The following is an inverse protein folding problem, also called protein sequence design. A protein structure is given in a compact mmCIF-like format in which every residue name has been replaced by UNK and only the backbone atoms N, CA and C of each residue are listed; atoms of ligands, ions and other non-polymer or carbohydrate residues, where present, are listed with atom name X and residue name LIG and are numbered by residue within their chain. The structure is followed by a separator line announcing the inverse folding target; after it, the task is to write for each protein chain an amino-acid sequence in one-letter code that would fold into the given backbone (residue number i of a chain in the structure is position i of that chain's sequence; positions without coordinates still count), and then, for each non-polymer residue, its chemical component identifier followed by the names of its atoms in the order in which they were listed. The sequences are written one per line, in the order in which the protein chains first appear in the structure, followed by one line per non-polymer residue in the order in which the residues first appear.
data_IF_588763086790
#
_entry.id   IF_588763086790
#
_cell.length_a   1.000
_cell.length_b   1.000
_cell.length_c   1.000
_cell.angle_alpha   90.00
_cell.angle_beta   90.00
_cell.angle_gamma   90.00
#
_symmetry.space_group_name_H-M   'P 1'
#
loop_
_entity.id
_entity.type
_entity.pdbx_description
1 polymer ?
#
# COMPACT_ATOMS: atom_id res chain seq x y z
N UNK A 1 -14.91 1.07 2.01
CA UNK A 1 -13.34 0.72 2.35
C UNK A 1 -13.21 0.83 4.26
N UNK A 2 -13.39 -0.05 4.95
CA UNK A 2 -13.17 -0.84 6.14
C UNK A 2 -11.43 -0.86 6.74
N UNK A 3 -10.75 0.32 6.49
CA UNK A 3 -9.21 -0.26 7.51
C UNK A 3 -9.67 0.38 8.88
N UNK A 4 -10.97 -0.02 9.66
CA UNK A 4 -10.69 0.36 10.83
C UNK A 4 -11.06 -0.81 11.89
N UNK A 5 -10.72 -0.89 13.22
CA UNK A 5 -11.27 -1.56 14.51
C UNK A 5 -9.85 -3.04 14.31
N UNK A 6 -8.15 -2.55 14.30
CA UNK A 6 -7.35 -3.58 15.75
C UNK A 6 -7.11 -2.38 16.26
N UNK A 7 -8.23 -3.03 17.81
CA UNK A 7 -7.11 -2.59 19.36
C UNK A 7 -5.98 -2.02 19.18
N UNK A 8 -6.21 -0.43 20.10
CA UNK A 8 -5.02 0.74 20.50
C UNK A 8 -4.13 0.00 21.83
N UNK A 9 -2.69 0.27 21.37
CA UNK A 9 -1.65 0.02 22.30
C UNK A 9 -0.95 1.24 21.55
N UNK A 10 -0.84 2.24 22.36
CA UNK A 10 0.24 3.14 22.23
C UNK A 10 1.77 3.31 22.19
N UNK A 11 2.31 3.04 20.99
CA UNK A 11 3.86 3.40 21.37
C UNK A 11 3.96 4.17 19.89
N UNK A 12 3.98 5.71 19.93
CA UNK A 12 4.04 6.49 18.88
C UNK A 12 5.50 6.75 18.25
N UNK A 13 5.71 6.28 17.10
CA UNK A 13 6.72 6.45 16.53
C UNK A 13 6.50 7.84 15.58
N UNK A 14 7.19 8.74 15.42
CA UNK A 14 7.19 10.63 14.69
C UNK A 14 6.91 10.42 13.49
N UNK A 15 6.29 9.16 13.18
CA UNK A 15 6.04 9.29 11.31
C UNK A 15 4.56 9.10 11.22
N UNK A 16 3.76 10.11 11.10
CA UNK A 16 2.64 10.52 10.66
C UNK A 16 2.10 9.50 9.11
N UNK A 17 1.19 8.58 9.12
CA UNK A 17 0.69 8.02 7.37
C UNK A 17 -0.61 8.26 6.97
N UNK A 18 -0.47 8.80 6.12
CA UNK A 18 -2.13 9.19 5.38
C UNK A 18 -2.26 8.36 4.73
N UNK A 19 -3.26 7.42 4.86
CA UNK A 19 -4.02 6.63 3.69
C UNK A 19 -5.47 7.15 3.21
N UNK A 20 -5.38 6.94 1.98
CA UNK A 20 -6.43 7.19 1.19
C UNK A 20 -6.66 6.27 0.33
N UNK A 21 -7.72 6.23 -0.06
CA UNK A 21 -8.14 4.60 -0.75
C UNK A 21 -9.52 4.91 -1.67
N UNK A 22 -9.10 3.98 -2.69
CA UNK A 22 -10.10 4.11 -4.24
C UNK A 22 -11.35 2.47 -3.46
N UNK A 23 -12.39 3.01 -3.82
CA UNK A 23 -13.50 1.99 -3.31
C UNK A 23 -13.93 1.97 -4.71
N UNK A 24 -13.40 0.31 -5.60
CA UNK A 24 -13.98 0.53 -6.95
C UNK A 24 -15.37 -0.03 -7.33
N UNK A 25 -16.11 -0.53 -6.33
CA UNK A 25 -17.89 -1.01 -5.83
C UNK A 25 -18.37 0.75 -6.00
N UNK A 26 -18.32 1.68 -4.95
CA UNK A 26 -18.54 3.04 -5.11
C UNK A 26 -17.88 4.55 -6.02
N UNK A 27 -17.05 3.69 -6.43
CA UNK A 27 -15.79 5.13 -7.31
C UNK A 27 -15.35 5.93 -6.98
N UNK A 28 -15.30 5.75 -5.85
CA UNK A 28 -15.12 6.96 -4.78
C UNK A 28 -13.67 6.65 -3.77
N UNK A 29 -13.22 7.83 -3.77
CA UNK A 29 -11.98 8.10 -2.55
C UNK A 29 -12.80 8.18 -1.28
N UNK A 30 -11.87 7.53 -0.17
CA UNK A 30 -12.20 7.39 1.33
C UNK A 30 -10.74 8.14 1.86
N UNK A 31 -10.94 8.52 3.06
CA UNK A 31 -9.60 9.46 3.97
C UNK A 31 -9.67 10.88 3.33
N UNK A 32 -8.21 11.19 4.13
CA UNK A 32 -7.09 10.69 4.96
C UNK A 32 -7.54 9.90 5.81
N UNK A 33 -7.15 8.78 6.29
CA UNK A 33 -7.39 8.26 7.84
C UNK A 33 -6.07 7.74 8.38
N UNK A 34 -5.82 8.26 9.71
CA UNK A 34 -3.87 8.00 9.96
C UNK A 34 -4.05 6.29 10.04
N UNK A 35 -3.05 6.04 9.13
CA UNK A 35 -2.75 4.48 9.24
C UNK A 35 -0.99 4.71 10.76
N UNK A 36 -1.94 3.60 12.20
CA UNK A 36 -0.88 3.52 12.80
C UNK A 36 -0.05 2.73 12.56
N UNK A 37 1.32 2.89 13.00
CA UNK A 37 2.32 2.18 12.84
C UNK A 37 2.24 0.96 13.19
N UNK A 38 1.77 -0.50 12.83
CA UNK A 38 2.06 -1.48 13.72
C UNK A 38 3.12 -2.38 12.92
N UNK A 39 4.84 -2.33 13.68
CA UNK A 39 5.50 -3.13 13.40
C UNK A 39 4.78 -5.05 13.59
N UNK A 40 3.82 -5.31 14.55
CA UNK A 40 4.27 -6.62 15.00
C UNK A 40 3.52 -7.40 13.78
N UNK A 41 4.05 -8.58 13.24
CA UNK A 41 3.95 -9.30 11.97
C UNK A 41 3.90 -8.74 10.53
N UNK A 42 4.64 -7.85 10.36
CA UNK A 42 5.70 -7.76 9.47
C UNK A 42 6.80 -7.84 9.51
N UNK A 43 7.70 -8.37 10.44
CA UNK A 43 9.25 -8.43 10.53
C UNK A 43 9.77 -9.30 9.24
N UNK A 44 9.37 -10.69 9.14
CA UNK A 44 9.81 -11.15 7.82
C UNK A 44 9.55 -10.78 6.19
N UNK A 45 8.77 -10.17 6.62
CA UNK A 45 8.58 -9.25 5.51
C UNK A 45 9.74 -8.35 5.14
N UNK A 46 9.48 -7.25 6.14
CA UNK A 46 10.63 -6.65 5.74
C UNK A 46 11.75 -7.25 5.86
N UNK A 47 12.40 -7.96 6.29
CA UNK A 47 13.97 -8.70 6.22
C UNK A 47 13.60 -9.43 4.50
N UNK A 48 13.00 -9.27 3.77
CA UNK A 48 12.84 -10.58 2.87
C UNK A 48 13.21 -8.82 1.84
N UNK A 49 12.23 -8.18 1.67
CA UNK A 49 11.94 -6.93 0.88
C UNK A 49 13.48 -5.97 0.85
N UNK A 50 14.75 -6.38 2.39
CA UNK A 50 15.80 -5.64 2.56
C UNK A 50 16.53 -6.45 2.10
N UNK A 51 16.96 -7.79 1.78
CA UNK A 51 17.72 -8.78 0.42
C UNK A 51 17.37 -7.99 -0.90
N UNK A 52 16.78 -7.57 -1.11
CA UNK A 52 16.61 -7.53 -2.55
C UNK A 52 17.21 -5.90 -2.73
N UNK A 53 17.55 -5.74 -3.86
CA UNK A 53 17.95 -4.43 -4.25
C UNK A 53 16.94 -3.49 -5.14
N UNK A 54 15.84 -3.79 -5.61
CA UNK A 54 14.57 -3.19 -6.12
C UNK A 54 13.48 -3.62 -6.24
N UNK A 55 13.11 -5.16 -6.35
CA UNK A 55 11.61 -5.82 -6.40
C UNK A 55 11.47 -6.96 -5.72
N UNK A 56 10.58 -7.18 -5.03
CA UNK A 56 9.93 -8.67 -4.69
C UNK A 56 9.00 -8.33 -4.79
N UNK A 57 9.01 -10.28 -4.83
CA UNK A 57 7.57 -10.99 -5.04
C UNK A 57 7.24 -12.22 -5.00
N UNK A 58 6.12 -12.51 -4.22
CA UNK A 58 5.59 -13.69 -3.30
C UNK A 58 4.65 -13.71 -2.41
N UNK A 59 4.53 -14.50 -1.92
CA UNK A 59 3.30 -15.33 -1.09
C UNK A 59 2.67 -14.77 0.03
N UNK A 60 1.92 -13.88 0.42
CA UNK A 60 1.09 -13.41 1.40
C UNK A 60 -0.07 -14.63 2.35
N UNK A 61 0.74 -14.68 3.32
CA UNK A 61 -0.53 -15.94 3.93
C UNK A 61 -1.01 -15.67 4.98
N UNK A 62 -2.43 -14.84 4.39
CA UNK A 62 -3.41 -14.12 5.29
C UNK A 62 -4.17 -15.60 6.61
N UNK A 63 -4.24 -15.11 7.61
CA UNK A 63 -4.78 -15.74 8.37
C UNK A 63 -5.94 -14.79 9.60
N UNK A 64 -6.98 -14.84 9.57
CA UNK A 64 -7.76 -14.47 10.01
C UNK A 64 -8.69 -15.27 11.05
N UNK A 65 -9.00 -14.91 12.71
CA UNK A 65 -9.49 -15.87 13.04
C UNK A 65 -11.35 -16.33 12.28
N UNK A 66 -11.43 -17.61 12.13
CA UNK A 66 -12.97 -17.87 11.84
C UNK A 66 -13.13 -17.88 10.35
N UNK A 67 -11.92 -17.25 9.64
CA UNK A 67 -12.26 -17.75 7.73
C UNK A 67 -11.16 -18.51 7.67
N UNK A 68 -11.41 -19.13 6.30
CA UNK A 68 -10.38 -20.27 5.28
C UNK A 68 -9.28 -19.23 4.88
N UNK A 69 -8.11 -19.94 4.71
CA UNK A 69 -6.67 -19.41 4.88
C UNK A 69 -6.50 -18.66 3.03
N UNK A 70 -6.88 -17.79 2.49
CA UNK A 70 -6.60 -17.17 1.40
C UNK A 70 -4.77 -17.33 1.52
N UNK A 71 -4.50 -17.39 -0.02
CA UNK A 71 -3.33 -16.94 -0.50
C UNK A 71 -3.15 -16.35 -1.34
N UNK A 72 -2.55 -14.90 -1.03
CA UNK A 72 -2.66 -13.82 -1.57
C UNK A 72 -1.08 -13.72 -2.31
N UNK A 73 -0.89 -13.46 -3.57
CA UNK A 73 0.44 -13.17 -4.43
C UNK A 73 0.69 -11.38 -4.16
N UNK A 74 1.91 -11.15 -4.11
CA UNK A 74 1.90 -9.67 -3.49
C UNK A 74 3.62 -9.51 -4.45
N UNK A 75 3.83 -7.97 -4.88
CA UNK A 75 4.57 -7.54 -4.90
C UNK A 75 4.93 -6.60 -4.61
N UNK A 76 5.82 -6.29 -4.41
CA UNK A 76 6.70 -4.65 -4.47
C UNK A 76 8.07 -3.75 -4.85
N UNK A 77 7.51 -2.84 -5.33
CA UNK A 77 8.91 -2.17 -6.46
C UNK A 77 9.22 -0.55 -5.71
N UNK A 78 10.79 -1.13 -5.48
CA UNK A 78 11.27 0.30 -4.36
C UNK A 78 11.49 1.08 -5.48
N UNK A 79 10.69 2.48 -5.67
CA UNK A 79 11.51 3.39 -7.01
C UNK A 79 11.88 4.57 -6.51
N UNK A 80 12.42 5.26 -7.39
CA UNK A 80 13.22 6.05 -6.53
C UNK A 80 12.46 7.51 -5.92
N UNK A 81 11.64 7.26 -5.75
CA UNK A 81 10.45 8.35 -4.98
C UNK A 81 9.13 8.33 -4.70
N UNK A 82 8.60 6.30 -4.92
CA UNK A 82 7.71 5.71 -4.38
C UNK A 82 8.24 4.18 -3.88
N UNK A 83 6.98 3.92 -3.01
CA UNK A 83 7.11 2.43 -3.59
C UNK A 83 5.66 2.14 -4.13
N UNK A 84 5.48 1.44 -5.11
CA UNK A 84 4.42 0.27 -5.82
C UNK A 84 4.49 -1.04 -5.18
N UNK A 85 3.31 -1.36 -4.80
CA UNK A 85 3.05 -2.85 -4.13
C UNK A 85 1.60 -3.00 -5.35
N UNK A 86 1.79 -4.60 -5.40
CA UNK A 86 0.63 -5.31 -5.95
C UNK A 86 -0.25 -6.11 -4.67
N UNK A 87 -1.54 -6.55 -4.94
CA UNK A 87 -1.70 -8.31 -4.14
C UNK A 87 -2.93 -8.50 -4.50
N UNK A 88 -2.77 -9.56 -4.93
CA UNK A 88 -3.92 -10.93 -5.93
C UNK A 88 -3.99 -11.78 -5.20
N UNK A 89 -5.05 -12.67 -5.12
CA UNK A 89 -5.48 -13.81 -5.20
C UNK A 89 -5.14 -15.19 -5.86
N UNK A 90 -4.26 -15.83 -5.51
CA UNK A 90 -3.01 -16.67 -6.18
C UNK A 90 -4.36 -17.30 -7.00
N UNK A 91 -4.20 -17.68 -8.46
CA UNK A 91 -4.95 -18.55 -9.14
C UNK A 91 -6.45 -17.51 -9.55
N UNK A 92 -6.64 -16.41 -9.21
CA UNK A 92 -7.88 -15.52 -9.79
C UNK A 92 -7.34 -15.53 -11.23
N UNK A 93 -8.46 -15.53 -12.24
CA UNK A 93 -8.07 -14.54 -13.59
C UNK A 93 -8.02 -12.99 -13.21
N UNK A 94 -7.63 -12.40 -14.40
CA UNK A 94 -7.46 -10.89 -14.18
C UNK A 94 -6.25 -10.38 -13.82
N UNK A 95 -6.25 -8.71 -13.21
CA UNK A 95 -5.45 -8.32 -12.63
C UNK A 95 -5.33 -7.86 -11.44
N UNK A 96 -4.46 -7.70 -10.38
CA UNK A 96 -4.09 -7.54 -9.01
C UNK A 96 -5.41 -6.85 -8.48
N UNK A 97 -5.90 -7.41 -7.19
CA UNK A 97 -7.09 -7.10 -6.96
C UNK A 97 -7.06 -5.70 -5.98
N UNK A 98 -5.58 -5.45 -5.49
CA UNK A 98 -5.53 -4.14 -4.67
C UNK A 98 -3.89 -3.51 -5.33
N UNK A 99 -3.44 -2.77 -5.52
CA UNK A 99 -2.77 -1.63 -5.55
C UNK A 99 -2.10 -0.79 -4.78
N UNK A 100 -1.05 -0.61 -4.59
CA UNK A 100 -0.73 0.30 -3.43
C UNK A 100 0.51 1.01 -4.02
N UNK A 101 -0.07 2.51 -3.57
CA UNK A 101 1.27 3.51 -4.04
C UNK A 101 1.56 4.13 -2.58
N UNK A 102 2.89 3.83 -2.26
CA UNK A 102 3.63 4.34 -1.02
C UNK A 102 4.28 5.44 -1.49
N UNK A 103 4.42 6.93 -0.73
CA UNK A 103 5.15 7.78 -0.94
C UNK A 103 5.42 8.50 0.26
N UNK A 104 6.75 8.10 0.76
CA UNK A 104 7.34 8.78 2.17
C UNK A 104 7.84 10.03 2.13
N UNK A 105 7.75 10.52 3.36
CA UNK A 105 7.95 11.73 3.73
C UNK A 105 9.22 12.42 2.96
N UNK A 106 10.51 11.41 3.16
CA UNK A 106 12.00 11.27 3.01
C UNK A 106 12.18 11.84 1.25
N UNK A 107 10.69 11.10 1.06
CA UNK A 107 11.50 10.63 -0.96
C UNK A 107 10.50 12.42 -1.13
N UNK A 108 10.00 13.04 -0.67
CA UNK A 108 8.91 13.84 -1.29
C UNK A 108 9.27 14.64 -2.26
N UNK A 109 10.74 15.17 -1.92
CA UNK A 109 11.34 16.31 -2.80
C UNK A 109 12.12 15.54 -3.90
N UNK A 110 11.81 14.56 -4.58
CA UNK A 110 12.12 13.52 -5.42
C UNK A 110 11.24 12.82 -6.44
N UNK A 111 9.98 13.35 -5.62
CA UNK A 111 8.56 13.11 -6.87
C UNK A 111 8.58 13.65 -8.28
N UNK A 112 8.70 12.80 -8.86
CA UNK A 112 8.38 13.10 -10.58
C UNK A 112 7.17 13.57 -10.64
N UNK A 113 7.40 14.92 -11.52
CA UNK A 113 5.44 15.09 -11.67
C UNK A 113 4.93 14.40 -12.59
N UNK A 114 5.08 13.36 -13.38
CA UNK A 114 4.65 12.83 -14.10
C UNK A 114 4.11 11.15 -13.01
N UNK A 115 4.04 11.39 -12.01
CA UNK A 115 4.12 10.22 -11.33
C UNK A 115 2.53 9.75 -11.11
N UNK A 116 1.62 10.47 -10.51
CA UNK A 116 0.21 10.44 -10.90
C UNK A 116 -0.47 10.49 -12.15
N UNK A 117 0.33 10.49 -13.09
CA UNK A 117 -0.25 10.13 -14.90
C UNK A 117 0.61 9.03 -15.10
N UNK A 118 1.50 8.68 -14.41
CA UNK A 118 2.27 7.23 -14.86
C UNK A 118 1.50 6.11 -14.37
N UNK A 119 0.96 6.36 -12.58
CA UNK A 119 0.72 5.36 -11.73
C UNK A 119 -1.09 5.59 -12.54
N UNK A 120 -1.80 5.97 -13.01
CA UNK A 120 -3.00 6.15 -13.65
C UNK A 120 -2.84 5.30 -14.94
N UNK A 121 -2.00 5.96 -15.46
CA UNK A 121 -1.79 4.57 -16.94
C UNK A 121 -1.19 3.49 -15.89
N UNK A 122 -0.28 3.22 -15.35
CA UNK A 122 -0.27 1.96 -14.96
C UNK A 122 -1.60 1.02 -14.52
N UNK A 123 -3.15 1.32 -14.11
CA UNK A 123 -3.78 1.14 -13.81
C UNK A 123 -4.91 0.87 -15.20
N UNK A 124 -4.62 2.18 -16.07
CA UNK A 124 -5.30 1.30 -17.26
C UNK A 124 -5.23 0.62 -18.32
N UNK A 125 -3.81 0.13 -17.67
CA UNK A 125 -3.08 -1.17 -18.74
C UNK A 125 -3.58 -2.24 -18.07
N UNK A 126 -4.11 -2.11 -16.59
CA UNK A 126 -4.29 -3.47 -15.99
C UNK A 126 -6.03 -3.90 -15.81
N UNK A 127 -6.90 -2.80 -16.07
CA UNK A 127 -7.94 -2.12 -16.06
C UNK A 127 -9.10 -3.13 -17.55
N UNK A 128 -7.77 -3.80 -18.06
CA UNK A 128 -8.69 -4.97 -19.51
C UNK A 128 -9.83 -3.99 -20.65
N UNK A 129 -10.17 -4.93 -20.99
CA UNK A 129 -11.87 -4.77 -21.96
C UNK A 129 -13.08 -4.18 -21.55
N UNK A 130 -13.14 -3.94 -20.26
CA UNK A 130 -14.15 -3.82 -19.19
C UNK A 130 -13.67 -2.39 -18.44
N UNK A 131 -12.83 -1.90 -18.59
CA UNK A 131 -12.26 -0.34 -18.27
C UNK A 131 -13.38 0.30 -17.90
N UNK A 132 -13.61 0.96 -16.68
CA UNK A 132 -15.07 1.91 -16.06
C UNK A 132 -14.37 3.59 -16.85
N UNK A 133 -13.01 3.70 -16.85
CA UNK A 133 -12.83 5.27 -17.11
C UNK A 133 -12.09 5.95 -15.63
N UNK A 134 -12.32 5.39 -14.51
CA UNK A 134 -11.82 5.69 -13.15
C UNK A 134 -10.31 6.09 -13.03
N UNK A 135 -9.59 5.94 -14.06
CA UNK A 135 -8.10 6.35 -13.90
C UNK A 135 -7.67 7.75 -13.45
N UNK A 136 -8.88 8.90 -14.55
CA UNK A 136 -8.74 10.37 -14.12
C UNK A 136 -8.93 11.02 -12.65
N UNK A 137 -10.09 10.23 -12.32
CA UNK A 137 -10.34 9.86 -11.20
C UNK A 137 -9.46 10.23 -9.91
N UNK A 138 -8.80 8.99 -10.21
CA UNK A 138 -7.39 8.75 -9.18
C UNK A 138 -6.27 9.63 -9.70
N UNK A 139 -6.27 9.77 -11.19
CA UNK A 139 -5.04 10.40 -11.42
C UNK A 139 -5.27 12.20 -10.13
N UNK A 140 -6.83 12.70 -10.46
CA UNK A 140 -6.61 14.13 -9.78
C UNK A 140 -6.51 14.12 -8.19
N UNK A 141 -7.50 13.08 -7.99
CA UNK A 141 -6.84 12.89 -6.40
C UNK A 141 -5.57 13.10 -5.99
N UNK A 142 -4.95 11.58 -6.57
CA UNK A 142 -3.23 11.60 -6.01
C UNK A 142 -2.50 12.53 -6.27
N UNK A 143 -2.74 13.66 -7.71
CA UNK A 143 -2.35 14.70 -8.25
C UNK A 143 -2.26 15.52 -7.02
N UNK A 144 -3.60 16.04 -6.47
CA UNK A 144 -4.27 16.92 -5.54
C UNK A 144 -3.54 17.16 -3.96
N UNK A 145 -3.63 15.52 -3.76
CA UNK A 145 -2.94 15.31 -2.86
C UNK A 145 -1.46 15.67 -2.61
N UNK A 146 -0.42 15.24 -3.61
CA UNK A 146 0.90 15.21 -3.80
C UNK A 146 0.66 16.82 -3.54
N UNK A 147 0.06 17.78 -3.86
CA UNK A 147 0.37 19.14 -3.96
C UNK A 147 -0.26 19.80 -2.89
N UNK A 148 -0.72 19.40 -2.03
CA UNK A 148 -1.50 19.41 -0.70
C UNK A 148 -0.76 19.09 0.46
N UNK A 149 -0.31 18.33 0.56
CA UNK A 149 0.18 17.41 1.56
C UNK A 149 1.26 18.24 2.60
N UNK A 150 1.36 18.25 3.76
CA UNK A 150 2.46 18.99 4.33
C UNK A 150 3.36 17.89 4.42
N UNK A 151 4.96 18.50 4.31
CA UNK A 151 5.98 17.18 3.94
C UNK A 151 6.64 16.81 4.88
N UNK A 152 5.91 16.40 6.20
CA UNK A 152 6.47 15.35 7.40
C UNK A 152 5.39 13.99 6.92
N UNK A 153 4.74 13.98 6.19
CA UNK A 153 3.85 12.82 6.23
C UNK A 153 3.63 11.86 5.03
N UNK A 154 4.00 10.55 5.29
CA UNK A 154 3.64 9.63 4.32
C UNK A 154 2.72 9.30 3.90
N UNK A 155 2.42 9.48 2.72
CA UNK A 155 1.06 9.15 1.74
C UNK A 155 1.31 7.45 1.17
N UNK A 156 0.06 7.36 1.34
CA UNK A 156 -0.32 5.73 0.98
C UNK A 156 -1.76 5.81 0.15
N UNK A 157 -1.41 5.23 -1.15
CA UNK A 157 -2.90 5.13 -1.91
C UNK A 157 -3.00 4.28 -2.10
N UNK A 158 -4.09 3.63 -1.53
CA UNK A 158 -4.77 2.18 -1.45
C UNK A 158 -5.99 1.72 -2.76
N UNK A 159 -5.59 1.31 -3.79
CA UNK A 159 -6.71 1.09 -5.12
C UNK A 159 -7.17 -0.27 -4.58
N UNK A 160 -8.61 -0.09 -4.69
CA UNK A 160 -9.29 -1.46 -5.30
C UNK A 160 -9.34 -1.85 -6.56
N UNK A 161 -8.89 -2.55 -7.51
CA UNK A 161 -9.13 -2.59 -9.11
C UNK A 161 -10.42 -3.02 -9.75
N UNK A 162 -11.33 -3.90 -8.26
CA UNK A 162 -12.47 -4.47 -9.27
C UNK A 162 -12.85 -4.49 -7.79
N UNK A 163 -14.20 -5.46 -7.94
CA UNK A 163 -15.40 -5.71 -7.15
C UNK A 163 -14.67 -6.90 -6.31
N UNK A 164 -14.52 -7.01 -5.20
CA UNK A 164 -13.70 -8.20 -4.07
C UNK A 164 -14.94 -8.56 -3.05
N UNK A 165 -15.08 -9.89 -3.24
CA UNK A 165 -15.55 -10.45 -2.13
C UNK A 165 -15.71 -10.08 -0.90
N UNK A 166 -16.82 -10.06 0.14
CA UNK A 166 -16.38 -9.50 1.28
C UNK A 166 -15.64 -10.60 2.41
N UNK A 167 -15.32 -11.94 2.05
CA UNK A 167 -14.39 -12.53 2.60
C UNK A 167 -13.33 -12.77 2.06
N UNK A 168 -13.34 -12.43 0.79
CA UNK A 168 -11.56 -11.43 0.64
C UNK A 168 -10.99 -10.35 0.81
N UNK A 169 -11.96 -9.58 1.17
CA UNK A 169 -11.59 -8.44 1.69
C UNK A 169 -11.02 -7.85 2.87
N UNK A 170 -11.48 -8.55 3.99
CA UNK A 170 -11.00 -9.02 5.59
C UNK A 170 -9.37 -9.53 5.01
N UNK A 171 -9.61 -10.48 4.70
CA UNK A 171 -7.77 -10.83 4.26
C UNK A 171 -7.05 -10.11 3.58
N UNK A 172 -7.78 -9.54 2.45
CA UNK A 172 -6.99 -8.40 1.54
C UNK A 172 -6.46 -6.93 2.32
N UNK A 173 -7.42 -6.32 3.32
CA UNK A 173 -7.12 -5.16 4.21
C UNK A 173 -5.97 -5.71 4.99
N UNK A 174 -5.85 -6.84 5.74
CA UNK A 174 -4.84 -7.12 6.45
C UNK A 174 -3.35 -7.31 5.82
N UNK A 175 -3.40 -8.23 4.71
CA UNK A 175 -2.31 -8.11 4.14
C UNK A 175 -1.64 -6.51 3.93
N UNK A 176 -2.38 -5.94 3.07
CA UNK A 176 -2.48 -4.64 2.54
C UNK A 176 -1.49 -4.03 3.87
N UNK A 177 -2.21 -3.65 5.18
CA UNK A 177 -1.63 -3.30 6.20
C UNK A 177 -0.51 -3.76 6.31
N UNK A 178 0.22 -5.25 6.34
CA UNK A 178 1.70 -5.66 6.63
C UNK A 178 2.58 -5.39 5.43
N UNK A 179 2.10 -4.85 4.41
CA UNK A 179 2.66 -4.77 3.05
C UNK A 179 3.13 -3.69 3.44
N UNK A 180 1.85 -2.36 3.38
CA UNK A 180 2.27 -0.58 3.47
C UNK A 180 3.28 -0.66 4.37
N UNK A 181 3.12 -1.11 5.72
CA UNK A 181 4.53 -1.14 6.88
C UNK A 181 5.48 -1.66 6.42
N UNK A 182 5.47 -2.57 5.63
CA UNK A 182 7.41 -3.62 5.64
C UNK A 182 7.55 -2.38 4.47
N UNK A 183 6.88 -2.11 3.29
CA UNK A 183 7.30 -1.33 2.10
C UNK A 183 7.80 0.22 3.29
N UNK A 184 7.52 1.11 3.42
CA UNK A 184 7.43 1.85 4.56
C UNK A 184 8.89 1.55 5.11
N UNK A 185 8.93 0.23 6.40
CA UNK A 185 10.02 0.25 6.93
C UNK A 185 11.65 -0.06 5.82
N UNK A 186 11.61 -0.82 4.90
CA UNK A 186 12.30 -1.25 4.12
C UNK A 186 12.73 0.36 2.91
N UNK A 187 11.93 0.82 2.70
CA UNK A 187 12.49 2.24 2.13
C UNK A 187 13.11 3.09 2.82
N UNK A 188 12.59 3.27 3.83
CA UNK A 188 12.96 4.48 5.19
C UNK A 188 14.52 3.63 5.62
N UNK A 189 14.46 2.20 5.79
CA UNK A 189 16.19 2.17 5.74
C UNK A 189 17.06 2.02 4.88
N UNK A 190 16.63 1.77 3.67
CA UNK A 190 17.24 1.90 2.63
C UNK A 190 17.73 3.66 1.87
N UNK A 191 16.78 4.44 2.24
CA UNK A 191 17.22 5.58 2.81
C UNK A 191 17.96 6.77 3.70
N UNK A 192 18.59 5.56 4.45
CA UNK A 192 19.19 5.76 5.78
C UNK A 192 18.50 6.26 7.07
N UNK A 193 16.92 6.50 6.69
CA UNK A 193 15.71 7.14 8.00
C UNK A 193 15.56 5.80 9.09
N UNK A 194 16.48 5.01 9.49
CA UNK A 194 16.51 3.57 9.50
C UNK A 194 15.55 3.04 10.86
N UNK A 195 15.06 4.57 11.31
CA UNK A 195 14.18 4.55 12.93
C UNK A 195 13.50 3.05 12.56
N UNK A 196 12.40 3.26 11.92
CA UNK A 196 10.86 2.67 11.66
C UNK A 196 11.34 1.21 11.61
N UNK A 197 12.58 0.70 10.65
CA UNK A 197 13.44 -0.53 10.18
C UNK A 197 13.28 -1.18 11.53
N UNK A 198 14.60 -0.37 11.94
CA UNK A 198 15.43 -0.99 13.20
C UNK A 198 13.71 -1.33 14.51
N UNK A 199 12.75 -0.22 14.36
CA UNK A 199 11.54 -0.80 15.60
C UNK A 199 11.24 -1.62 15.32
N UNK A 200 10.99 -2.42 13.33
CA UNK A 200 10.08 -3.58 13.32
C UNK A 200 11.11 -4.99 13.49
N UNK A 201 12.45 -4.24 13.33
CA UNK A 201 12.77 -5.71 13.22
C UNK A 201 13.51 -6.16 14.61
N UNK A 202 13.36 -5.29 15.73
CA UNK A 202 13.46 -5.58 16.80
C UNK A 202 12.21 -6.25 17.58
N UNK A 203 11.34 -5.81 16.86
CA UNK A 203 9.31 -6.16 17.52
C UNK A 203 9.04 -7.43 17.26
#
# INVERSE_FOLDING_TARGET
MYIKYINMSEKTCHCRIELHGWDSDASAWYGPDELAFRPDGCRHLVRRLLELPGSWHGMLRSKVPGEPRLALRASFHDLADAGLGTIDLDGSPGGPLQIVLVVPASRRTRIRPELAFEFASFLRFLDGPEATGTELAIHDHIQRVLEQAAGAATLVFSIETRGILPEVRVHLSQQAEKLIMAMIACMAKKDGSGAIADQVLAA
#
